data_IF_209585818347
#
_entry.id   IF_209585818347
#
_cell.length_a   1.000
_cell.length_b   1.000
_cell.length_c   1.000
_cell.angle_alpha   90.00
_cell.angle_beta   90.00
_cell.angle_gamma   90.00
#
_symmetry.space_group_name_H-M   'P 1'
#
loop_
_entity.id
_entity.type
_entity.pdbx_description
1 polymer ?
#
# COMPACT_ATOMS: atom_id res chain seq x y z
N UNK A 1 -4.65 -2.52 -20.36
CA UNK A 1 -3.67 -2.94 -20.76
C UNK A 1 -2.70 -1.34 -20.05
N UNK A 2 -3.13 -0.41 -19.59
CA UNK A 2 -2.57 0.61 -18.93
C UNK A 2 -1.66 0.28 -17.27
N UNK A 3 -2.56 -0.33 -16.62
CA UNK A 3 -2.21 -0.77 -15.15
C UNK A 3 -0.86 -1.80 -15.33
N UNK A 4 -1.24 -2.62 -15.89
CA UNK A 4 -0.18 -3.59 -16.31
C UNK A 4 1.51 -2.92 -16.85
N UNK A 5 1.12 -1.64 -17.91
CA UNK A 5 2.03 -0.90 -17.81
C UNK A 5 3.07 -0.46 -16.45
N UNK A 6 2.19 0.46 -15.89
CA UNK A 6 2.10 1.16 -14.71
C UNK A 6 3.19 0.23 -13.78
N UNK A 7 2.98 -1.30 -13.59
CA UNK A 7 3.34 -1.88 -12.79
C UNK A 7 4.54 -2.58 -12.95
N UNK A 8 4.49 -2.55 -14.18
CA UNK A 8 5.66 -2.77 -14.61
C UNK A 8 7.06 -1.77 -14.58
N UNK A 9 7.06 -0.41 -14.76
CA UNK A 9 7.37 0.85 -14.89
C UNK A 9 7.83 0.58 -13.52
N UNK A 10 7.51 0.90 -12.53
CA UNK A 10 7.14 0.90 -11.26
C UNK A 10 7.96 -0.36 -10.33
N UNK A 11 7.95 -1.30 -10.95
CA UNK A 11 9.03 -3.00 -10.14
C UNK A 11 10.65 -2.61 -10.60
N UNK A 12 11.15 -1.87 -11.37
CA UNK A 12 11.92 -1.09 -12.05
C UNK A 12 12.75 0.05 -10.87
N UNK A 13 11.90 0.84 -10.19
CA UNK A 13 11.88 2.18 -9.76
C UNK A 13 12.38 1.38 -8.31
N UNK A 14 13.60 1.73 -8.31
CA UNK A 14 13.99 1.06 -7.06
C UNK A 14 14.79 2.53 -6.45
N UNK A 15 13.66 3.16 -4.99
CA UNK A 15 14.88 4.86 -4.55
C UNK A 15 16.18 4.01 -3.71
N UNK A 16 17.09 4.99 -3.84
CA UNK A 16 18.25 5.60 -2.99
C UNK A 16 17.87 5.00 -1.91
N UNK A 17 18.55 4.51 -0.92
CA UNK A 17 18.22 4.58 0.51
C UNK A 17 18.41 5.71 1.22
N UNK A 18 16.89 6.37 2.14
CA UNK A 18 17.07 6.88 2.75
C UNK A 18 18.17 7.41 3.26
N UNK A 19 18.41 9.06 3.70
CA UNK A 19 19.91 9.44 4.32
C UNK A 19 19.65 10.92 5.75
N UNK A 20 20.14 10.65 6.93
CA UNK A 20 19.99 11.98 7.45
C UNK A 20 18.79 11.55 8.20
N UNK A 21 17.62 12.74 8.60
CA UNK A 21 16.69 12.98 9.44
C UNK A 21 15.29 12.16 8.40
N UNK A 22 14.59 11.12 8.69
CA UNK A 22 13.66 10.18 7.97
C UNK A 22 12.30 10.85 8.75
N UNK A 23 11.37 11.36 8.09
CA UNK A 23 9.90 11.21 8.22
C UNK A 23 9.40 9.72 7.89
N UNK A 24 8.23 9.13 8.53
CA UNK A 24 8.45 7.85 8.57
C UNK A 24 6.91 8.14 8.75
N UNK A 25 5.76 7.54 8.20
CA UNK A 25 3.98 7.68 8.49
C UNK A 25 3.52 6.19 7.84
N UNK A 26 2.52 5.75 8.70
CA UNK A 26 2.21 4.38 8.45
C UNK A 26 0.65 4.84 7.55
N UNK A 27 -0.22 4.27 6.25
CA UNK A 27 -1.54 4.31 6.24
C UNK A 27 -1.80 2.82 6.05
N UNK A 28 -3.40 2.72 6.87
CA UNK A 28 -3.51 1.53 6.70
C UNK A 28 -4.91 1.26 6.10
N UNK A 29 -4.92 0.69 4.82
CA UNK A 29 -6.17 0.52 4.14
C UNK A 29 -6.13 -0.85 3.97
N UNK A 30 -7.73 -1.01 3.73
CA UNK A 30 -8.08 -2.53 4.03
C UNK A 30 -7.99 -3.60 2.65
N UNK A 31 -7.21 -4.27 3.33
CA UNK A 31 -6.76 -5.20 2.34
C UNK A 31 -7.74 -5.47 0.83
N UNK A 32 -6.77 -5.65 -0.22
CA UNK A 32 -7.88 -6.04 -1.51
C UNK A 32 -7.27 -6.87 -2.28
N UNK A 33 -8.24 -7.52 -2.83
CA UNK A 33 -8.20 -8.90 -3.23
C UNK A 33 -8.52 -9.07 -4.96
N UNK A 34 -8.30 -7.55 -5.23
CA UNK A 34 -8.63 -7.32 -6.77
C UNK A 34 -7.91 -7.73 -7.09
N UNK A 35 -8.46 -8.87 -8.54
CA UNK A 35 -7.71 -9.35 -9.24
C UNK A 35 -7.33 -10.60 -9.03
N UNK A 36 -7.74 -11.41 -7.49
CA UNK A 36 -7.68 -12.59 -7.85
C UNK A 36 -8.86 -13.40 -8.05
N UNK A 37 -8.10 -14.37 -8.63
CA UNK A 37 -9.18 -15.15 -8.73
C UNK A 37 -10.05 -16.65 -8.53
N UNK A 38 -9.58 -16.44 -6.80
CA UNK A 38 -10.09 -17.12 -5.27
C UNK A 38 -9.96 -16.50 -4.42
N UNK A 39 -10.98 -15.78 -4.29
CA UNK A 39 -11.24 -14.63 -3.03
C UNK A 39 -11.59 -15.55 -2.03
N UNK A 40 -10.70 -15.32 -0.50
CA UNK A 40 -11.07 -15.92 1.07
C UNK A 40 -12.16 -15.03 1.25
N UNK A 41 -12.92 -14.08 1.15
CA UNK A 41 -14.41 -13.45 1.63
C UNK A 41 -14.87 -13.14 0.59
N UNK A 42 -16.13 -12.39 0.95
CA UNK A 42 -16.93 -11.73 0.01
C UNK A 42 -16.30 -10.75 -0.44
N UNK A 43 -16.60 -9.92 -1.71
CA UNK A 43 -16.59 -8.75 -2.54
C UNK A 43 -17.41 -7.65 -1.31
N UNK A 44 -15.80 -6.40 -1.43
CA UNK A 44 -16.37 -5.25 -0.66
C UNK A 44 -17.17 -4.38 -1.48
N UNK A 45 -18.10 -3.72 -0.76
CA UNK A 45 -18.50 -2.18 -1.56
C UNK A 45 -17.59 -0.88 -1.25
N UNK A 46 -18.24 0.26 -2.27
CA UNK A 46 -16.97 1.35 -1.63
C UNK A 46 -17.97 1.74 -0.03
N UNK A 47 -16.68 2.01 0.10
CA UNK A 47 -17.00 2.99 1.58
C UNK A 47 -17.02 1.52 2.98
N UNK A 48 -16.57 0.68 2.60
CA UNK A 48 -17.01 -0.79 3.58
C UNK A 48 -15.63 -0.47 4.46
N UNK A 49 -15.69 -1.25 5.87
CA UNK A 49 -15.05 -1.30 6.75
C UNK A 49 -14.47 -2.83 7.22
N UNK A 50 -13.57 -2.36 8.33
CA UNK A 50 -13.23 -3.48 8.61
C UNK A 50 -14.05 -4.73 10.21
N UNK A 51 -13.97 -5.28 10.04
CA UNK A 51 -15.15 -6.18 11.65
C UNK A 51 -14.47 -6.11 12.31
N UNK A 52 -13.05 -6.21 12.53
CA UNK A 52 -12.81 -5.73 13.64
C UNK A 52 -12.42 -4.15 13.85
N UNK A 53 -12.20 -3.80 15.10
CA UNK A 53 -11.88 -2.81 15.38
C UNK A 53 -10.37 -2.57 15.89
N UNK A 54 -9.84 -1.66 15.48
CA UNK A 54 -8.18 -1.33 15.30
C UNK A 54 -7.43 -1.94 14.40
N UNK A 55 -6.22 -1.87 14.45
CA UNK A 55 -5.51 -2.54 13.21
C UNK A 55 -5.42 -4.30 13.41
N UNK A 56 -5.90 -4.53 12.24
CA UNK A 56 -5.79 -5.84 12.07
C UNK A 56 -5.29 -6.76 10.74
N UNK A 57 -5.50 -8.01 10.57
CA UNK A 57 -5.20 -8.58 9.08
C UNK A 57 -6.21 -8.42 8.52
N UNK A 58 -7.28 -7.06 8.01
CA UNK A 58 -7.99 -6.84 7.58
C UNK A 58 -7.47 -5.66 6.36
N UNK A 59 -6.66 -5.41 7.50
CA UNK A 59 -5.90 -3.92 6.90
C UNK A 59 -4.39 -4.05 6.63
N UNK A 60 -3.92 -4.07 5.18
CA UNK A 60 -2.62 -3.72 4.91
C UNK A 60 -2.17 -2.29 4.94
N UNK A 61 -0.74 -2.42 5.86
CA UNK A 61 0.27 -1.13 6.56
C UNK A 61 1.14 -0.61 4.94
N UNK A 62 0.59 0.58 5.08
CA UNK A 62 1.50 0.69 3.92
C UNK A 62 2.53 2.05 4.65
N UNK A 63 3.41 1.39 4.36
CA UNK A 63 4.91 2.78 5.06
C UNK A 63 5.16 3.46 4.17
N UNK A 64 5.31 5.04 4.40
CA UNK A 64 5.86 5.93 3.27
C UNK A 64 7.16 6.52 4.27
N UNK A 65 8.39 6.87 3.97
CA UNK A 65 8.80 7.41 4.50
C UNK A 65 9.78 8.43 3.56
N UNK A 66 10.41 9.32 3.88
CA UNK A 66 10.70 10.33 3.38
C UNK A 66 12.49 11.03 3.99
N UNK A 67 12.81 11.34 3.46
CA UNK A 67 14.36 12.59 3.77
C UNK A 67 13.59 13.88 3.61
N UNK A 68 13.66 14.84 5.06
CA UNK A 68 13.37 16.01 5.56
C UNK A 68 13.89 16.78 4.47
N UNK A 69 15.27 16.73 3.44
CA UNK A 69 15.92 16.97 2.64
C UNK A 69 15.53 17.53 1.19
N UNK A 70 14.38 16.50 1.09
CA UNK A 70 13.44 16.92 -0.07
C UNK A 70 13.96 15.84 -1.33
N UNK A 71 15.02 15.06 -0.87
CA UNK A 71 15.52 14.20 -1.91
C UNK A 71 14.72 12.62 -2.24
N UNK A 72 13.64 12.84 -3.35
CA UNK A 72 12.83 11.39 -3.87
C UNK A 72 13.17 12.15 -5.02
#
# INVERSE_FOLDING_TARGET
RWRHRFLAMAKDDRPKPLSGIVEADETYLLESQKGARHMTRPPRRRGGHAKKRGISGELDCILVARDRQGRT
#
